data_IF_324602634706
#
_entry.id   IF_324602634706
#
_cell.length_a   1.000
_cell.length_b   1.000
_cell.length_c   1.000
_cell.angle_alpha   90.00
_cell.angle_beta   90.00
_cell.angle_gamma   90.00
#
_symmetry.space_group_name_H-M   'P 1'
#
loop_
_entity.id
_entity.type
_entity.pdbx_description
1 polymer ?
#
# COMPACT_ATOMS: atom_id res chain seq x y z
N UNK A 1 -5.97 18.78 6.10
CA UNK A 1 -7.11 18.92 6.09
C UNK A 1 -7.15 18.16 4.43
N UNK A 2 -6.55 17.50 4.20
CA UNK A 2 -5.96 17.14 2.70
C UNK A 2 -5.73 15.66 2.17
N UNK A 3 -5.89 14.55 3.65
CA UNK A 3 -5.66 13.38 3.14
C UNK A 3 -6.33 12.35 2.84
N UNK A 4 -7.63 12.62 3.04
CA UNK A 4 -8.91 11.55 2.84
C UNK A 4 -9.27 11.43 1.46
N UNK A 5 -9.22 12.15 0.81
CA UNK A 5 -9.30 12.49 -0.82
C UNK A 5 -8.30 11.36 -1.62
N UNK A 6 -7.18 11.64 -1.11
CA UNK A 6 -6.25 11.18 -1.71
C UNK A 6 -5.68 9.25 -1.27
N UNK A 7 -6.29 8.58 -0.16
CA UNK A 7 -6.30 7.29 -0.09
C UNK A 7 -7.87 6.80 -0.43
N UNK A 8 -9.03 7.52 -0.98
CA UNK A 8 -10.05 6.67 -1.37
C UNK A 8 -9.76 6.78 -2.94
N UNK A 9 -8.64 7.92 -3.69
CA UNK A 9 -8.48 8.26 -5.03
C UNK A 9 -7.46 6.85 -5.55
N UNK A 10 -5.97 6.84 -4.29
CA UNK A 10 -5.53 5.01 -4.47
C UNK A 10 -6.29 3.66 -4.60
N UNK A 11 -7.16 3.80 -3.64
CA UNK A 11 -7.76 2.98 -3.19
C UNK A 11 -8.88 2.01 -4.50
N UNK A 12 -9.77 3.00 -5.49
CA UNK A 12 -10.89 2.86 -6.09
C UNK A 12 -9.44 3.08 -7.48
N UNK A 13 -8.49 3.60 -7.84
CA UNK A 13 -8.44 3.23 -8.86
C UNK A 13 -6.86 1.23 -8.46
N UNK A 14 -6.85 1.33 -7.71
CA UNK A 14 -6.48 -0.45 -7.47
C UNK A 14 -7.71 -1.11 -7.65
N UNK A 15 -8.67 -0.63 -7.31
CA UNK A 15 -10.08 -1.21 -7.43
C UNK A 15 -10.42 -1.89 -8.54
N UNK A 16 -10.26 -0.58 -9.91
CA UNK A 16 -10.57 -0.44 -11.11
C UNK A 16 -9.89 -1.54 -12.28
N UNK A 17 -8.29 -1.62 -11.67
CA UNK A 17 -7.30 -1.86 -12.29
C UNK A 17 -7.06 -3.35 -12.43
N UNK A 18 -7.84 -3.94 -11.89
CA UNK A 18 -7.65 -5.14 -11.52
C UNK A 18 -7.65 -6.44 -12.81
N UNK A 19 -6.58 -5.95 -13.86
CA UNK A 19 -5.74 -6.84 -14.85
C UNK A 19 -4.73 -6.70 -15.31
N UNK A 20 -4.07 -7.86 -14.76
CA UNK A 20 -2.73 -8.45 -14.31
C UNK A 20 -1.84 -8.09 -13.67
N UNK A 21 -2.03 -10.07 -13.01
CA UNK A 21 -0.74 -10.42 -12.59
C UNK A 21 -1.14 -10.20 -10.72
N UNK A 22 -2.42 -10.76 -10.25
CA UNK A 22 -1.69 -11.34 -8.87
C UNK A 22 -1.08 -12.13 -8.67
N UNK A 23 0.40 -12.47 -8.61
CA UNK A 23 1.09 -13.32 -7.63
C UNK A 23 0.68 -13.87 -6.42
N UNK A 24 -0.19 -14.81 -5.92
CA UNK A 24 -0.56 -14.97 -4.65
C UNK A 24 0.52 -16.37 -4.35
N UNK A 25 1.35 -15.69 -3.46
CA UNK A 25 2.42 -16.99 -3.19
C UNK A 25 1.92 -17.35 -1.66
N UNK A 26 0.56 -18.58 -0.88
CA UNK A 26 1.05 -19.25 -0.07
C UNK A 26 1.82 -20.26 0.22
N UNK A 27 2.67 -19.38 1.78
CA UNK A 27 3.28 -20.18 1.72
C UNK A 27 2.54 -20.72 3.47
N UNK A 28 2.88 -22.57 3.73
CA UNK A 28 1.76 -22.93 4.71
C UNK A 28 2.24 -22.53 6.33
N UNK A 29 2.56 -21.01 6.80
CA UNK A 29 2.16 -20.32 7.57
C UNK A 29 1.42 -19.29 7.87
N UNK A 30 1.23 -18.89 6.97
CA UNK A 30 -0.01 -17.55 7.45
C UNK A 30 -0.08 -17.05 5.44
N UNK A 31 -1.30 -16.55 5.17
CA UNK A 31 -1.35 -15.74 3.73
C UNK A 31 -0.65 -14.81 4.02
N UNK A 32 0.09 -15.03 3.30
CA UNK A 32 1.53 -13.86 2.40
C UNK A 32 0.73 -13.51 1.24
N UNK A 33 0.01 -12.18 1.55
CA UNK A 33 -0.19 -11.25 -0.12
C UNK A 33 0.67 -10.07 0.07
N UNK A 34 1.53 -10.69 -1.24
CA UNK A 34 2.75 -9.81 -1.90
C UNK A 34 1.93 -9.82 -2.73
N UNK A 35 1.46 -8.79 -3.97
CA UNK A 35 0.28 -8.19 -4.49
C UNK A 35 1.06 -7.31 -5.76
N UNK A 36 1.30 -7.29 -6.59
CA UNK A 36 2.05 -6.92 -7.75
C UNK A 36 0.86 -6.03 -8.54
N UNK A 37 0.77 -4.61 -9.03
CA UNK A 37 0.21 -3.82 -9.70
C UNK A 37 1.19 -2.99 -10.99
N UNK A 38 0.55 -3.43 -11.72
CA UNK A 38 0.90 -2.90 -13.16
C UNK A 38 0.48 -2.13 -13.88
N UNK A 39 -0.05 -0.52 -14.36
CA UNK A 39 -1.11 -0.53 -14.91
C UNK A 39 -0.11 0.77 -15.88
N UNK A 40 -1.07 1.35 -16.85
CA UNK A 40 -0.38 2.67 -17.77
C UNK A 40 0.10 3.85 -16.92
N UNK A 41 -0.83 4.21 -15.18
CA UNK A 41 -1.77 5.04 -15.02
C UNK A 41 -0.29 4.97 -13.86
N UNK A 42 -0.14 3.99 -13.24
CA UNK A 42 0.81 3.77 -11.77
C UNK A 42 0.86 2.45 -11.71
N UNK A 43 2.19 1.63 -10.37
CA UNK A 43 2.81 1.02 -10.26
C UNK A 43 2.49 0.67 -8.86
N UNK A 44 2.26 -0.07 -8.04
CA UNK A 44 2.29 -0.59 -6.84
C UNK A 44 2.41 -1.86 -6.76
N UNK A 45 3.34 -2.07 -5.34
CA UNK A 45 3.77 -3.45 -4.47
C UNK A 45 2.62 -3.13 -3.37
N UNK A 46 1.90 -4.31 -2.83
CA UNK A 46 1.38 -4.58 -1.64
C UNK A 46 1.92 -5.77 -0.69
N UNK A 47 2.29 -5.64 0.55
CA UNK A 47 2.97 -6.42 0.74
C UNK A 47 2.21 -6.48 2.65
N UNK A 48 1.89 -7.76 3.14
CA UNK A 48 1.08 -7.52 4.41
C UNK A 48 2.71 -8.30 5.48
N UNK A 49 2.34 -7.47 6.31
CA UNK A 49 3.18 -7.20 7.82
C UNK A 49 2.87 -7.67 9.05
N UNK A 50 3.14 -9.51 9.46
CA UNK A 50 2.90 -9.73 10.62
C UNK A 50 3.91 -9.50 11.66
N UNK A 51 5.40 -9.26 11.07
CA UNK A 51 6.22 -9.01 12.25
C UNK A 51 6.81 -7.93 12.50
N UNK A 52 6.75 -7.29 13.83
CA UNK A 52 7.78 -5.67 13.84
C UNK A 52 8.69 -5.26 13.60
N UNK A 53 9.32 -6.47 13.37
CA UNK A 53 11.14 -6.51 13.23
C UNK A 53 11.36 -6.44 11.71
N UNK A 54 10.53 -6.08 10.45
CA UNK A 54 10.98 -5.93 9.07
C UNK A 54 11.01 -4.53 9.34
N UNK A 55 12.32 -4.14 9.03
CA UNK A 55 12.88 -3.12 8.22
C UNK A 55 12.12 -2.55 7.16
N UNK A 56 10.76 -1.84 7.37
CA UNK A 56 9.49 -1.65 6.37
C UNK A 56 9.86 -0.31 5.23
N UNK A 57 11.10 0.77 6.21
CA UNK A 57 11.51 1.84 5.61
C UNK A 57 12.75 1.47 4.65
N UNK A 58 13.88 0.18 4.78
CA UNK A 58 14.59 0.21 4.00
C UNK A 58 14.32 -0.41 2.69
N UNK A 59 12.77 -1.68 2.78
CA UNK A 59 12.18 -2.21 1.82
C UNK A 59 11.55 -1.39 1.23
N UNK A 60 10.82 -0.12 1.49
CA UNK A 60 10.12 0.51 0.90
C UNK A 60 11.17 1.07 -0.41
N UNK A 61 12.38 1.49 -0.07
CA UNK A 61 13.29 1.92 -0.69
C UNK A 61 13.70 1.38 -2.10
N UNK A 62 13.84 -0.26 -1.48
CA UNK A 62 14.27 -1.12 -2.52
C UNK A 62 13.43 -1.65 -3.22
N UNK A 63 12.24 -1.72 -3.30
CA UNK A 63 10.62 -1.61 -3.82
C UNK A 63 10.32 -0.55 -5.19
N UNK A 64 10.65 0.50 -4.62
CA UNK A 64 10.32 1.63 -5.71
C UNK A 64 11.81 1.80 -6.28
N UNK A 65 13.02 1.43 -5.88
CA UNK A 65 14.01 1.36 -7.00
C UNK A 65 13.83 -0.36 -7.98
N UNK A 66 13.58 -1.11 -7.39
CA UNK A 66 13.36 -2.46 -8.35
C UNK A 66 11.93 -2.15 -9.15
N UNK A 67 10.93 -1.28 -8.50
CA UNK A 67 10.00 -0.88 -9.87
C UNK A 67 10.83 0.32 -10.85
N UNK A 68 11.40 1.40 -10.86
CA UNK A 68 11.81 1.83 -11.71
C UNK A 68 12.77 1.40 -12.77
N UNK A 69 13.56 0.46 -12.05
CA UNK A 69 14.11 -0.49 -12.78
C UNK A 69 14.08 -1.18 -13.47
N UNK A 70 12.74 -2.39 -13.30
CA UNK A 70 12.21 -3.26 -14.34
C UNK A 70 11.02 -2.35 -15.10
N UNK A 71 10.81 -1.02 -15.18
CA UNK A 71 9.62 -0.34 -15.67
C UNK A 71 9.93 0.79 -16.83
N UNK A 72 11.36 1.30 -16.49
CA UNK A 72 11.57 2.34 -16.98
C UNK A 72 13.06 1.50 -18.26
N UNK A 73 12.42 1.18 -19.63
CA UNK A 73 12.88 0.56 -20.14
C UNK A 73 14.81 1.76 -20.27
N UNK A 74 16.14 0.78 -20.78
CA UNK A 74 17.10 1.58 -21.03
C UNK A 74 17.10 2.65 -22.17
N UNK A 75 17.03 3.52 -22.20
CA UNK A 75 17.49 4.92 -22.91
C UNK A 75 15.87 5.58 -23.29
N UNK A 76 15.24 5.40 -22.19
CA UNK A 76 13.74 5.87 -22.16
C UNK A 76 14.36 7.14 -21.14
N UNK A 77 13.36 8.17 -21.46
CA UNK A 77 13.30 9.76 -20.87
C UNK A 77 13.09 9.25 -19.10
N UNK A 78 12.99 10.24 -18.27
CA UNK A 78 13.07 9.75 -16.62
C UNK A 78 10.83 10.09 -16.26
N UNK A 79 10.82 11.30 -17.46
CA UNK A 79 9.42 11.59 -17.37
C UNK A 79 8.59 10.28 -17.43
N UNK A 80 8.85 9.31 -18.33
CA UNK A 80 7.53 7.48 -18.71
C UNK A 80 7.76 7.50 -17.26
N UNK A 81 8.96 7.72 -15.98
CA UNK A 81 8.20 6.96 -14.79
C UNK A 81 6.98 7.31 -14.11
N UNK A 82 6.39 6.46 -13.93
CA UNK A 82 4.86 6.26 -13.37
C UNK A 82 5.01 6.59 -12.11
N UNK A 83 4.07 7.10 -11.16
CA UNK A 83 3.40 6.95 -9.32
C UNK A 83 3.59 5.41 -8.94
N UNK A 84 4.46 5.27 -8.52
CA UNK A 84 4.91 4.69 -7.91
C UNK A 84 4.75 4.13 -6.35
N UNK A 85 3.79 2.96 -5.67
CA UNK A 85 3.10 2.80 -4.15
C UNK A 85 4.12 1.57 -3.68
N UNK A 86 4.23 1.84 -2.64
CA UNK A 86 4.58 0.57 -1.82
C UNK A 86 3.53 0.72 -0.34
N UNK A 87 2.90 -0.55 -0.65
CA UNK A 87 1.60 -0.40 0.57
C UNK A 87 2.02 -1.84 1.40
N UNK A 88 2.57 -1.45 2.90
CA UNK A 88 2.27 -2.46 4.31
C UNK A 88 0.84 -2.46 4.70
N UNK A 89 0.53 -3.61 4.60
CA UNK A 89 -0.22 -3.87 5.48
C UNK A 89 0.14 -4.70 6.66
N UNK A 90 0.23 -3.84 8.05
CA UNK A 90 0.77 -4.19 8.75
C UNK A 90 -0.35 -5.10 10.17
N UNK A 91 -0.54 -5.78 10.46
CA UNK A 91 -1.09 -6.10 11.76
C UNK A 91 -1.00 -5.76 13.53
N UNK A 92 0.27 -4.54 13.19
CA UNK A 92 0.54 -4.03 14.60
C UNK A 92 1.07 -2.55 14.54
N UNK A 93 0.60 -1.70 15.08
CA UNK A 93 1.37 -0.15 15.06
C UNK A 93 2.94 -0.22 14.78
N UNK A 94 3.63 0.38 13.65
CA UNK A 94 4.92 0.35 13.53
C UNK A 94 5.11 1.88 14.44
N UNK A 95 4.44 2.77 14.01
CA UNK A 95 4.66 3.90 14.82
C UNK A 95 3.65 4.52 16.41
N UNK A 96 3.09 3.45 16.72
CA UNK A 96 2.33 3.55 17.83
C UNK A 96 1.75 5.36 18.06
N UNK A 97 0.90 5.81 17.11
CA UNK A 97 0.13 6.58 17.02
C UNK A 97 -1.22 6.49 16.46
N UNK A 98 -1.42 4.87 17.06
CA UNK A 98 -3.23 4.62 16.58
C UNK A 98 -3.71 5.23 15.53
N UNK A 99 -2.85 5.33 14.54
CA UNK A 99 -3.27 5.98 13.27
C UNK A 99 -3.84 5.13 12.18
N UNK A 100 -4.74 4.91 11.84
CA UNK A 100 -5.22 3.64 10.70
C UNK A 100 -4.44 3.99 9.31
N UNK A 101 -3.67 4.90 8.49
CA UNK A 101 -3.21 5.06 7.94
C UNK A 101 -1.54 6.16 7.80
N UNK A 102 -0.65 5.37 7.55
CA UNK A 102 0.35 6.54 7.65
C UNK A 102 0.73 6.61 5.99
N UNK A 103 0.88 7.68 5.40
CA UNK A 103 1.47 8.09 4.19
C UNK A 103 2.72 8.90 4.00
N UNK A 104 3.34 7.84 3.38
CA UNK A 104 5.03 9.11 3.56
C UNK A 104 5.07 9.48 1.91
N UNK A 105 5.74 10.29 1.22
CA UNK A 105 6.52 10.84 0.80
C UNK A 105 7.93 11.86 0.73
N UNK A 106 8.43 11.79 -0.62
CA UNK A 106 10.09 12.81 -0.59
C UNK A 106 9.38 14.09 0.01
N UNK A 107 9.94 15.30 0.89
CA UNK A 107 9.65 16.20 1.45
C UNK A 107 11.15 17.52 2.06
N UNK A 108 10.83 18.40 1.95
CA UNK A 108 11.88 19.01 2.60
C UNK A 108 11.11 19.76 3.46
N UNK A 109 11.97 19.21 4.81
CA UNK A 109 11.42 19.46 5.55
C UNK A 109 11.87 20.77 6.52
N UNK A 110 12.43 21.67 6.09
CA UNK A 110 12.73 23.23 6.27
C UNK A 110 11.99 24.12 5.77
N UNK A 111 11.53 24.00 4.48
CA UNK A 111 10.72 24.75 3.75
C UNK A 111 8.92 24.34 3.51
N UNK A 112 9.40 22.85 3.98
CA UNK A 112 7.63 22.43 3.77
C UNK A 112 7.07 22.22 2.64
N UNK A 113 7.97 21.80 1.48
CA UNK A 113 7.82 21.62 0.26
C UNK A 113 7.95 20.28 -0.56
N UNK A 114 7.12 19.66 -1.38
CA UNK A 114 7.41 18.34 -1.74
C UNK A 114 8.01 18.22 -2.66
N UNK A 115 8.94 17.18 -2.67
CA UNK A 115 9.86 16.89 -3.84
C UNK A 115 8.91 16.57 -5.01
N UNK A 116 7.85 16.04 -4.92
CA UNK A 116 6.77 15.26 -6.31
C UNK A 116 7.38 14.32 -7.12
N UNK A 117 8.77 13.57 -6.22
CA UNK A 117 8.91 12.13 -7.32
C UNK A 117 8.08 11.21 -7.27
N UNK A 118 6.74 11.30 -6.85
CA UNK A 118 5.29 10.77 -7.25
C UNK A 118 5.73 9.17 -6.80
N UNK A 119 6.90 9.02 -5.54
CA UNK A 119 7.31 7.84 -4.87
C UNK A 119 6.44 8.10 -3.52
N UNK A 120 5.69 6.81 -3.11
CA UNK A 120 4.59 6.83 -2.39
C UNK A 120 4.66 5.23 -1.25
N UNK A 121 5.04 5.78 -0.22
CA UNK A 121 5.19 4.77 0.57
C UNK A 121 3.71 4.67 1.68
N UNK A 122 2.99 3.82 1.67
CA UNK A 122 1.64 3.51 2.55
C UNK A 122 1.57 2.52 3.38
N UNK A 123 1.80 2.98 5.04
CA UNK A 123 1.50 1.83 5.91
C UNK A 123 -0.10 1.74 6.50
N UNK A 124 -0.44 0.88 6.06
CA UNK A 124 -1.80 0.09 6.85
C UNK A 124 -1.92 -0.22 7.97
N UNK A 125 -2.49 0.57 9.40
CA UNK A 125 -2.29 -0.35 10.34
C UNK A 125 -3.63 -1.18 10.57
N UNK A 126 -4.07 -2.13 10.73
CA UNK A 126 -5.05 -2.83 11.02
C UNK A 126 -5.24 -3.09 12.54
N UNK A 127 -4.23 -2.84 13.15
CA UNK A 127 -4.42 -2.91 14.91
C UNK A 127 -4.55 -1.35 15.72
N UNK A 128 -5.22 -0.87 14.63
CA UNK A 128 -5.90 0.69 15.36
C UNK A 128 -6.67 0.87 16.26
N UNK A 129 -7.28 1.73 16.72
CA UNK A 129 -9.10 1.78 17.27
C UNK A 129 -9.59 1.96 16.48
N UNK A 130 -10.86 0.71 16.12
CA UNK A 130 -11.83 0.79 15.29
C UNK A 130 -12.57 1.90 14.79
N UNK A 131 -12.73 3.35 15.57
CA UNK A 131 -13.44 4.47 15.01
C UNK A 131 -12.28 5.68 15.12
N UNK A 132 -11.54 4.83 14.12
CA UNK A 132 -10.30 6.16 13.40
C UNK A 132 -10.42 5.83 12.27
N UNK A 133 -10.93 4.17 11.91
CA UNK A 133 -10.57 4.26 10.22
C UNK A 133 -12.20 4.66 9.65
N UNK A 134 -11.20 5.14 8.43
CA UNK A 134 -11.94 6.32 7.54
C UNK A 134 -13.47 4.69 6.98
N UNK A 135 -14.64 5.73 7.02
CA UNK A 135 -15.70 4.98 6.76
C UNK A 135 -15.40 4.01 4.89
N UNK A 136 -14.39 5.01 4.42
CA UNK A 136 -14.17 3.65 3.13
C UNK A 136 -13.05 2.45 3.22
N UNK A 137 -12.60 2.36 4.43
CA UNK A 137 -11.63 1.33 4.56
C UNK A 137 -12.03 0.40 5.68
N UNK A 138 -13.61 1.14 6.20
CA UNK A 138 -13.73 0.01 7.08
C UNK A 138 -14.29 -1.74 6.66
N UNK A 139 -14.77 -1.80 5.50
CA UNK A 139 -14.82 -3.33 5.01
C UNK A 139 -13.83 -4.06 4.69
N UNK A 140 -12.02 -2.87 4.13
CA UNK A 140 -11.33 -3.54 4.01
C UNK A 140 -10.74 -4.02 5.04
N UNK A 141 -10.70 -3.30 6.10
CA UNK A 141 -10.37 -3.57 7.80
C UNK A 141 -10.83 -5.14 8.61
N UNK A 142 -11.98 -4.59 8.20
CA UNK A 142 -12.64 -5.82 8.93
C UNK A 142 -12.44 -7.14 7.99
N UNK A 143 -12.62 -7.09 6.65
CA UNK A 143 -11.92 -8.70 5.55
C UNK A 143 -11.20 -9.01 6.77
N UNK A 144 -9.80 -8.13 6.55
CA UNK A 144 -8.42 -8.60 7.45
C UNK A 144 -8.30 -8.77 8.42
N UNK A 145 -8.99 -8.26 9.32
CA UNK A 145 -9.54 -9.03 11.24
C UNK A 145 -10.16 -9.23 10.78
N UNK A 146 -11.37 -9.85 10.31
CA UNK A 146 -11.78 -11.40 10.21
C UNK A 146 -12.24 -12.15 8.68
N UNK A 147 -11.37 -12.75 8.17
CA UNK A 147 -11.49 -13.45 6.97
C UNK A 147 -12.41 -14.12 7.08
N UNK A 148 -13.01 -14.95 7.61
CA UNK A 148 -13.99 -16.22 7.83
C UNK A 148 -15.73 -15.54 7.61
N UNK A 149 -15.62 -14.18 8.70
CA UNK A 149 -16.97 -13.32 8.18
C UNK A 149 -17.47 -13.21 7.18
N UNK A 150 -16.76 -12.99 6.09
CA UNK A 150 -17.51 -12.47 4.96
C UNK A 150 -17.41 -14.06 4.02
N UNK A 151 -17.07 -15.47 4.22
CA UNK A 151 -17.37 -16.26 3.00
C UNK A 151 -18.93 -17.17 3.82
N UNK A 152 -19.19 -16.53 5.43
CA UNK A 152 -20.84 -16.57 5.25
C UNK A 152 -22.00 -16.14 4.77
N UNK A 153 -21.34 -15.05 3.57
CA UNK A 153 -22.60 -13.87 3.09
C UNK A 153 -22.71 -14.20 1.64
N UNK A 154 -21.69 -15.04 1.18
CA UNK A 154 -21.74 -15.42 -0.33
C UNK A 154 -22.72 -17.06 -0.89
N UNK A 155 -23.33 -17.46 0.61
CA UNK A 155 -23.76 -18.84 0.54
C UNK A 155 -25.14 -18.64 1.18
N UNK A 156 -25.99 -17.16 0.71
CA UNK A 156 -27.33 -17.17 0.98
C UNK A 156 -28.02 -16.61 -0.38
#
# INVERSE_FOLDING_TARGET
>A
MFLSASYCWILSNLRTETQKTLKFESDAHGVRFDAFLKSDKLWAEIEMQTGEKSPLDKRARYYHANMDLDFLEEGQPYENLKPSYVIFICTFDRFKKDEPVYFFRSWDVEKGLPLDDLSYTIVLNTNCSPGKVPEALKPFYEYLNDPKKNQASELT
#
